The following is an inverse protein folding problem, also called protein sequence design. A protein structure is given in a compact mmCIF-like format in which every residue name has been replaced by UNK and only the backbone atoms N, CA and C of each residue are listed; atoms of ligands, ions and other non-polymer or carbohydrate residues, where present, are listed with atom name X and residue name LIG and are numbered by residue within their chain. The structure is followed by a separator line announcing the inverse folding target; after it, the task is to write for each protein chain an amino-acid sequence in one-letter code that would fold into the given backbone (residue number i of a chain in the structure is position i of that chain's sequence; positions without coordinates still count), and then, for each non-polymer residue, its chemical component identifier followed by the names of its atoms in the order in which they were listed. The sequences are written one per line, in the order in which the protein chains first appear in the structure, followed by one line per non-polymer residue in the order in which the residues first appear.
data_IF_903795962762
#
_entry.id   IF_903795962762
#
_cell.length_a   1.000
_cell.length_b   1.000
_cell.length_c   1.000
_cell.angle_alpha   90.00
_cell.angle_beta   90.00
_cell.angle_gamma   90.00
#
_symmetry.space_group_name_H-M   'P 1'
#
loop_
_entity.id
_entity.type
_entity.pdbx_description
1 polymer ?
#
# COMPACT_ATOMS: atom_id res chain seq x y z
N UNK A 1 8.13 -13.00 -14.76
CA UNK A 1 8.83 -12.99 -13.43
C UNK A 1 8.74 -13.67 -12.24
N UNK A 2 9.30 -14.43 -11.82
CA UNK A 2 8.22 -14.79 -10.12
C UNK A 2 9.10 -13.95 -9.27
N UNK A 3 8.36 -13.51 -8.21
CA UNK A 3 8.85 -12.55 -6.97
C UNK A 3 9.18 -13.48 -5.56
N UNK A 4 9.27 -13.34 -4.99
CA UNK A 4 9.49 -14.56 -3.42
C UNK A 4 9.72 -13.19 -2.08
N UNK A 5 8.36 -13.32 -1.72
CA UNK A 5 8.09 -12.94 -0.12
C UNK A 5 7.00 -11.40 -0.29
N UNK A 6 6.22 -10.90 0.76
CA UNK A 6 5.95 -9.81 0.76
C UNK A 6 7.56 -9.57 1.35
N UNK A 7 8.00 -8.01 1.09
CA UNK A 7 9.04 -7.56 1.68
C UNK A 7 9.15 -6.39 2.26
N UNK A 8 8.08 -5.03 2.34
CA UNK A 8 7.56 -4.50 2.79
C UNK A 8 5.70 -4.30 2.12
N UNK A 9 5.12 -3.29 3.22
CA UNK A 9 3.93 -2.41 3.09
C UNK A 9 3.96 -1.17 3.48
N UNK A 10 3.87 -0.29 2.70
CA UNK A 10 3.03 0.96 3.32
C UNK A 10 2.49 1.41 2.79
N UNK A 11 1.76 2.70 3.47
CA UNK A 11 0.86 3.39 3.52
C UNK A 11 0.58 4.83 3.45
N UNK A 12 -0.32 5.66 2.86
CA UNK A 12 -0.25 7.01 2.99
C UNK A 12 -1.76 7.47 2.72
N UNK A 13 -2.13 8.43 3.79
CA UNK A 13 -3.22 9.12 3.47
C UNK A 13 -3.53 10.37 2.18
N UNK A 14 -4.16 9.98 1.19
CA UNK A 14 -4.00 11.28 0.50
C UNK A 14 -5.22 12.08 0.64
N UNK A 15 -5.91 13.24 0.10
CA UNK A 15 -6.94 14.34 -0.19
C UNK A 15 -7.71 13.80 -1.49
N UNK A 16 -8.63 14.87 -1.36
CA UNK A 16 -9.73 14.44 -2.36
C UNK A 16 -8.99 14.54 -3.49
N UNK A 17 -7.32 15.76 -3.89
CA UNK A 17 -6.88 15.68 -5.14
C UNK A 17 -5.75 14.88 -5.16
N UNK A 18 -6.10 13.36 -4.57
CA UNK A 18 -4.49 12.87 -4.31
C UNK A 18 -2.94 13.40 -4.15
N UNK A 19 -3.27 13.95 -3.08
CA UNK A 19 -2.01 15.02 -2.46
C UNK A 19 -1.85 13.78 -1.35
N UNK A 20 -0.80 13.78 -0.58
CA UNK A 20 -0.42 12.93 0.50
C UNK A 20 -0.45 14.33 1.79
N UNK A 21 -1.05 13.65 2.76
CA UNK A 21 -1.61 14.31 4.00
C UNK A 21 -0.20 14.08 4.98
N UNK A 22 0.22 14.83 4.92
CA UNK A 22 1.34 14.84 6.29
C UNK A 22 1.02 15.50 7.74
N UNK A 23 1.55 15.60 8.41
CA UNK A 23 1.82 16.09 10.20
C UNK A 23 1.30 14.72 11.20
N UNK A 24 1.87 14.96 12.07
CA UNK A 24 1.62 14.20 13.02
C UNK A 24 -0.12 13.81 13.38
N UNK A 25 -0.54 14.81 12.97
CA UNK A 25 -2.12 14.49 13.51
C UNK A 25 -3.21 14.69 12.22
N UNK A 26 -2.80 14.92 10.87
CA UNK A 26 -3.76 14.26 10.28
C UNK A 26 -3.19 14.03 8.82
N UNK A 27 -1.96 13.40 9.24
CA UNK A 27 -1.45 12.15 8.24
C UNK A 27 -1.10 11.04 9.12
N UNK A 28 -0.11 10.16 8.35
CA UNK A 28 0.42 8.72 9.03
C UNK A 28 1.57 8.97 9.56
N UNK A 29 1.56 9.94 10.60
CA UNK A 29 3.13 10.61 10.87
C UNK A 29 3.87 11.94 10.34
N UNK A 30 5.25 11.75 10.64
CA UNK A 30 5.41 13.08 10.05
C UNK A 30 5.69 13.07 9.02
N UNK A 31 6.17 12.08 8.06
CA UNK A 31 6.29 12.46 6.52
C UNK A 31 5.50 12.08 6.00
N UNK A 32 3.71 11.78 6.62
CA UNK A 32 2.56 11.39 6.10
C UNK A 32 2.51 9.94 5.65
N UNK A 33 3.77 9.19 5.19
CA UNK A 33 3.92 7.26 5.36
C UNK A 33 3.89 6.50 6.40
N UNK A 34 3.24 5.91 6.54
CA UNK A 34 3.46 4.71 7.44
C UNK A 34 4.15 3.38 6.88
N UNK A 35 5.00 3.01 7.45
CA UNK A 35 5.68 1.70 6.97
C UNK A 35 5.44 0.23 7.78
N UNK A 36 4.77 -0.28 7.59
CA UNK A 36 4.60 -1.76 8.26
C UNK A 36 6.24 -2.34 8.41
N UNK A 37 6.17 -2.46 9.59
CA UNK A 37 7.97 -3.00 10.51
C UNK A 37 8.42 -3.69 11.60
N UNK A 38 8.81 -3.44 11.79
CA UNK A 38 9.31 -4.79 13.28
C UNK A 38 8.56 -4.17 14.36
N UNK A 39 7.69 -3.01 14.22
CA UNK A 39 6.93 -2.73 15.80
C UNK A 39 5.66 -3.21 15.64
N UNK A 40 5.39 -3.73 14.34
CA UNK A 40 3.81 -3.85 13.72
C UNK A 40 4.35 -5.83 13.91
N UNK A 41 5.33 -6.30 13.78
CA UNK A 41 5.45 -7.57 13.75
C UNK A 41 5.80 -7.88 12.03
N UNK A 42 6.04 -7.30 11.16
CA UNK A 42 5.66 -7.15 9.78
C UNK A 42 4.28 -7.29 9.23
N UNK A 43 3.89 -7.62 8.04
CA UNK A 43 3.05 -8.18 7.68
C UNK A 43 3.22 -9.29 6.53
N UNK A 44 2.12 -9.97 6.94
CA UNK A 44 2.36 -11.91 6.57
C UNK A 44 1.68 -12.13 5.06
N UNK A 45 0.84 -11.45 4.87
CA UNK A 45 0.32 -11.38 3.17
C UNK A 45 -0.10 -10.34 2.87
N UNK A 46 -0.39 -10.57 1.62
CA UNK A 46 -0.68 -9.09 0.16
C UNK A 46 -1.11 -10.11 -0.33
N UNK A 47 -2.45 -10.25 -1.28
CA UNK A 47 -2.59 -10.88 -1.93
C UNK A 47 -3.62 -10.10 -2.80
N UNK A 48 -3.18 -9.99 -4.27
CA UNK A 48 -3.25 -9.10 -5.01
C UNK A 48 -3.93 -9.35 -6.46
N UNK A 49 -5.30 -9.47 -6.59
CA UNK A 49 -6.27 -10.07 -7.76
C UNK A 49 -6.91 -8.47 -8.32
N UNK A 50 -7.51 -8.90 -9.76
CA UNK A 50 -8.46 -8.11 -9.81
C UNK A 50 -7.22 -7.10 -10.81
N UNK A 51 -5.80 -7.40 -11.24
CA UNK A 51 -4.97 -6.58 -11.91
C UNK A 51 -4.76 -6.76 -13.47
N UNK A 52 -6.00 -7.96 -14.07
CA UNK A 52 -6.69 -7.14 -15.25
C UNK A 52 -8.42 -7.57 -15.39
N UNK A 53 -8.89 -7.12 -16.21
CA UNK A 53 -10.31 -7.62 -16.23
C UNK A 53 -10.60 -9.27 -16.75
N UNK A 54 -11.32 -10.04 -16.68
CA UNK A 54 -12.20 -10.86 -17.43
C UNK A 54 -12.64 -10.76 -18.79
N UNK A 55 -11.91 -11.09 -20.07
CA UNK A 55 -12.11 -11.33 -20.68
C UNK A 55 -13.71 -11.30 -21.58
N UNK A 56 -14.49 -10.44 -22.00
CA UNK A 56 -15.59 -10.91 -22.46
C UNK A 56 -15.47 -11.45 -23.69
N UNK A 57 -15.60 -12.61 -24.49
CA UNK A 57 -15.90 -13.46 -25.82
C UNK A 57 -17.25 -12.63 -26.54
N UNK A 58 -16.58 -12.11 -27.67
CA UNK A 58 -17.58 -11.75 -28.42
C UNK A 58 -18.01 -12.95 -29.62
N UNK A 59 -18.75 -13.52 -29.74
CA UNK A 59 -19.51 -14.32 -31.33
C UNK A 59 -20.22 -13.43 -32.15
N UNK A 60 -19.47 -14.80 -33.37
CA UNK A 60 -20.47 -14.17 -34.89
C UNK A 60 -19.66 -15.52 -35.60
N UNK A 61 -21.12 -15.98 -36.41
CA UNK A 61 -21.17 -16.81 -37.35
C UNK A 61 -20.63 -18.11 -37.08
N UNK A 62 -21.07 -18.71 -35.53
CA UNK A 62 -20.84 -19.54 -34.46
C UNK A 62 -19.57 -19.62 -34.61
N UNK A 63 -18.39 -18.66 -34.52
CA UNK A 63 -17.02 -19.08 -33.94
C UNK A 63 -16.84 -17.62 -33.19
N UNK A 64 -15.34 -17.17 -32.38
CA UNK A 64 -14.78 -16.43 -31.66
C UNK A 64 -14.61 -15.38 -32.71
N UNK A 65 -15.42 -14.37 -32.59
CA UNK A 65 -15.23 -13.18 -33.52
C UNK A 65 -13.69 -12.20 -32.89
N UNK A 66 -14.07 -12.05 -31.22
CA UNK A 66 -13.01 -10.73 -30.67
C UNK A 66 -13.11 -11.18 -29.14
N UNK A 67 -12.36 -10.56 -28.41
CA UNK A 67 -12.49 -10.65 -26.94
C UNK A 67 -11.60 -9.06 -26.44
N UNK A 68 -12.52 -8.71 -25.34
CA UNK A 68 -12.75 -7.37 -24.69
C UNK A 68 -12.56 -7.54 -23.65
N UNK A 69 -11.13 -6.43 -22.93
CA UNK A 69 -10.98 -7.02 -21.47
C UNK A 69 -11.31 -5.15 -21.08
N UNK A 70 -12.03 -5.68 -20.02
CA UNK A 70 -12.31 -4.57 -19.40
C UNK A 70 -11.76 -3.71 -18.31
N UNK A 71 -11.51 -3.20 -17.62
CA UNK A 71 -10.70 -2.27 -16.86
C UNK A 71 -10.31 -2.70 -15.55
N UNK A 72 -8.86 -2.91 -15.50
CA UNK A 72 -8.62 -3.56 -14.17
C UNK A 72 -9.24 -3.19 -12.88
N UNK A 73 -9.84 -3.80 -11.96
CA UNK A 73 -10.33 -3.69 -10.79
C UNK A 73 -9.20 -4.14 -9.51
N UNK A 74 -8.43 -4.16 -9.13
CA UNK A 74 -7.45 -4.00 -8.12
C UNK A 74 -7.99 -4.34 -6.84
N UNK A 75 -8.05 -5.38 -5.89
CA UNK A 75 -8.33 -5.39 -4.61
C UNK A 75 -7.35 -6.20 -4.04
N UNK A 76 -6.80 -5.75 -3.00
CA UNK A 76 -5.59 -6.59 -1.93
C UNK A 76 -6.42 -6.76 -0.76
N UNK A 77 -6.05 -8.10 -0.51
CA UNK A 77 -6.26 -8.94 0.67
C UNK A 77 -4.69 -9.10 1.53
N UNK A 78 -5.01 -7.78 2.93
CA UNK A 78 -3.81 -7.80 3.39
C UNK A 78 -4.09 -8.94 4.96
N UNK A 79 -3.00 -9.22 5.49
CA UNK A 79 -2.72 -9.60 6.60
C UNK A 79 -1.71 -8.98 7.55
N UNK A 80 -1.63 -8.31 8.44
CA UNK A 80 -0.48 -8.10 9.30
C UNK A 80 -0.56 -8.47 10.36
N UNK A 81 0.05 -8.90 11.71
CA UNK A 81 0.30 -9.54 13.01
C UNK A 81 0.02 -8.76 13.64
N UNK A 82 0.15 -7.34 13.88
CA UNK A 82 -0.26 -6.23 14.40
C UNK A 82 -0.04 -4.77 14.44
N UNK A 83 -0.81 -4.14 13.59
CA UNK A 83 -0.97 -2.87 13.12
C UNK A 83 -0.98 -2.01 14.61
N UNK A 84 -0.43 -0.83 14.48
CA UNK A 84 -0.19 0.33 15.71
C UNK A 84 -2.31 0.52 14.90
N UNK A 85 -2.77 0.44 16.34
CA UNK A 85 -4.27 0.77 17.04
C UNK A 85 -4.41 2.13 16.21
N UNK A 86 -4.08 3.11 16.35
CA UNK A 86 -4.23 4.20 15.97
C UNK A 86 -3.85 4.88 14.57
N UNK A 87 -2.82 4.00 13.86
CA UNK A 87 -2.53 3.89 12.61
C UNK A 87 -4.03 3.09 11.62
N UNK A 88 -4.08 1.91 12.17
CA UNK A 88 -5.61 1.40 11.78
C UNK A 88 -6.52 1.99 11.45
N UNK A 89 -6.90 2.47 12.78
CA UNK A 89 -8.40 3.17 13.03
C UNK A 89 -7.98 4.52 11.97
N UNK A 90 -6.97 5.16 11.90
CA UNK A 90 -6.76 6.25 10.84
C UNK A 90 -6.90 6.13 9.24
N UNK A 91 -6.72 4.97 9.13
CA UNK A 91 -6.56 4.49 7.48
C UNK A 91 -7.44 3.81 7.31
N UNK A 92 -8.19 4.14 8.24
CA UNK A 92 -10.13 2.87 8.22
C UNK A 92 -11.00 4.21 7.84
N UNK A 93 -10.71 5.45 7.95
CA UNK A 93 -11.17 6.68 8.20
C UNK A 93 -11.94 6.86 9.46
N UNK A 94 -11.94 6.33 10.60
CA UNK A 94 -12.32 6.56 11.94
C UNK A 94 -12.14 7.65 12.64
N UNK A 95 -12.68 8.41 13.72
CA UNK A 95 -12.27 9.85 14.09
C UNK A 95 -12.23 9.52 15.54
N UNK A 96 -10.96 9.89 15.92
CA UNK A 96 -10.78 10.00 17.75
C UNK A 96 -11.72 10.94 18.13
N UNK A 97 -12.12 10.14 19.06
CA UNK A 97 -13.28 11.47 20.03
C UNK A 97 -12.51 12.24 21.28
N UNK A 98 -11.32 12.03 21.32
CA UNK A 98 -10.34 12.43 22.46
C UNK A 98 -10.46 12.17 23.42
N UNK A 99 -11.36 11.09 23.59
CA UNK A 99 -11.97 10.23 24.89
C UNK A 99 -11.26 9.11 25.11
N UNK A 100 -10.69 8.53 23.84
CA UNK A 100 -9.91 7.27 23.52
C UNK A 100 -11.12 6.22 23.08
N UNK A 101 -12.25 6.99 22.43
CA UNK A 101 -13.49 5.88 21.26
C UNK A 101 -12.91 6.57 19.92
N UNK A 102 -13.14 5.73 18.78
CA UNK A 102 -12.89 5.93 17.62
C UNK A 102 -14.45 5.91 17.26
N UNK A 103 -15.01 6.75 16.28
CA UNK A 103 -16.25 6.54 15.24
C UNK A 103 -16.08 6.49 14.22
N UNK A 104 -17.34 5.72 13.06
CA UNK A 104 -16.93 6.24 11.66
C UNK A 104 -17.69 7.34 11.32
N UNK A 105 -16.80 8.54 10.61
CA UNK A 105 -16.83 9.53 10.46
C UNK A 105 -18.18 9.34 9.47
N UNK A 106 -18.42 8.74 8.73
CA UNK A 106 -19.34 8.81 7.65
C UNK A 106 -18.43 9.38 6.09
N UNK A 107 -17.26 9.23 6.31
CA UNK A 107 -15.99 10.14 5.34
C UNK A 107 -14.91 8.50 5.35
N UNK A 108 -14.91 8.05 3.82
CA UNK A 108 -14.14 7.16 3.72
C UNK A 108 -12.78 7.67 3.60
N UNK A 109 -11.35 7.76 4.29
CA UNK A 109 -10.04 7.94 4.28
C UNK A 109 -9.94 7.40 2.94
N UNK A 110 -9.56 8.49 2.04
CA UNK A 110 -8.89 7.53 0.89
C UNK A 110 -7.20 7.41 1.10
N UNK A 111 -6.79 6.44 0.33
CA UNK A 111 -4.78 6.04 0.57
C UNK A 111 -4.79 5.48 -0.30
N UNK A 112 -3.19 5.85 -0.53
CA UNK A 112 -2.04 5.76 -1.14
C UNK A 112 -1.54 4.40 -0.50
N UNK A 113 -1.20 3.45 -1.20
CA UNK A 113 -0.48 2.12 -1.15
C UNK A 113 0.43 1.31 -1.65
N UNK A 114 2.02 1.20 -1.20
CA UNK A 114 3.03 0.60 -1.87
C UNK A 114 3.69 -0.67 -1.60
N UNK A 115 3.72 -1.79 -2.33
CA UNK A 115 3.28 -3.19 -1.80
C UNK A 115 5.09 -3.54 -2.47
N UNK A 116 6.01 -3.54 -1.34
CA UNK A 116 7.26 -4.23 -2.37
C UNK A 116 7.71 -5.72 -2.06
N UNK A 117 7.68 -6.41 -3.55
CA UNK A 117 8.13 -7.84 -3.64
C UNK A 117 10.02 -7.68 -3.88
N UNK A 118 10.54 -8.89 -3.26
CA UNK A 118 12.02 -9.23 -4.36
C UNK A 118 11.77 -10.39 -5.09
N UNK A 119 12.63 -10.13 -6.06
CA UNK A 119 13.23 -10.96 -6.98
C UNK A 119 13.38 -12.57 -6.61
N UNK A 120 13.57 -13.57 -7.20
CA UNK A 120 13.95 -14.75 -6.62
C UNK A 120 15.75 -14.92 -6.05
N UNK A 121 16.09 -14.33 -7.02
CA UNK A 121 17.30 -14.02 -6.74
C UNK A 121 18.09 -12.99 -5.98
N UNK A 122 16.92 -11.93 -5.05
CA UNK A 122 16.69 -11.39 -3.94
C UNK A 122 17.50 -9.97 -4.04
N UNK A 123 18.02 -9.68 -5.63
CA UNK A 123 18.64 -8.72 -5.39
C UNK A 123 18.37 -7.41 -5.53
N UNK A 124 16.71 -7.65 -6.65
CA UNK A 124 16.44 -6.33 -7.22
C UNK A 124 15.00 -6.55 -6.39
N UNK A 125 13.91 -5.21 -6.16
CA UNK A 125 12.73 -4.94 -6.15
C UNK A 125 11.19 -4.66 -6.99
N UNK A 126 10.48 -5.55 -6.84
CA UNK A 126 9.23 -5.25 -7.71
C UNK A 126 8.37 -4.58 -6.66
N UNK A 127 7.62 -3.48 -7.63
CA UNK A 127 6.79 -2.47 -6.22
C UNK A 127 5.51 -2.15 -7.35
N UNK A 128 4.41 -2.72 -6.71
CA UNK A 128 3.18 -2.67 -6.54
C UNK A 128 2.23 -1.21 -6.32
N UNK A 129 2.45 -0.37 -6.72
CA UNK A 129 1.84 1.18 -6.37
C UNK A 129 0.52 1.01 -7.09
N UNK A 130 -0.33 1.77 -5.39
CA UNK A 130 -1.92 2.46 -5.65
C UNK A 130 -1.79 3.51 -5.20
N UNK A 131 -2.19 4.81 -5.87
CA UNK A 131 -1.91 5.63 -5.57
C UNK A 131 -3.25 6.49 -5.20
N UNK A 132 -4.43 5.57 -5.06
CA UNK A 132 -5.61 5.93 -4.54
C UNK A 132 -6.00 4.67 -4.29
N UNK A 133 -6.96 4.22 -2.89
CA UNK A 133 -7.74 3.47 -2.16
C UNK A 133 -8.88 3.94 -1.51
N UNK A 134 -9.37 2.54 -0.89
CA UNK A 134 -10.09 2.50 0.36
C UNK A 134 -9.82 1.00 1.03
N UNK A 135 -9.40 1.41 2.19
CA UNK A 135 -9.30 0.14 3.53
C UNK A 135 -10.27 0.06 4.18
N UNK A 136 -10.61 -1.27 3.88
CA UNK A 136 -12.22 -1.72 5.10
C UNK A 136 -11.69 -3.08 5.89
N UNK A 137 -12.03 -3.42 6.97
CA UNK A 137 -11.87 -4.45 8.04
C UNK A 137 -12.80 -5.31 7.68
N UNK A 138 -13.37 -6.34 6.95
CA UNK A 138 -14.75 -6.53 7.11
C UNK A 138 -15.12 -7.62 8.25
N UNK A 139 -14.10 -8.00 9.04
CA UNK A 139 -14.25 -8.52 10.12
C UNK A 139 -12.97 -9.03 11.18
N UNK A 140 -13.26 -8.71 12.23
CA UNK A 140 -12.66 -8.79 13.51
C UNK A 140 -12.71 -10.37 13.89
N UNK A 141 -11.41 -11.14 13.66
CA UNK A 141 -11.97 -12.69 14.93
C UNK A 141 -11.46 -12.70 15.97
N UNK A 142 -11.90 -12.65 16.83
CA UNK A 142 -11.53 -12.85 18.35
C UNK A 142 -11.81 -14.26 18.89
N UNK A 143 -10.42 -14.71 19.02
CA UNK A 143 -10.62 -15.88 20.14
C UNK A 143 -10.11 -15.99 20.83
N UNK A 144 -10.60 -16.79 22.32
CA UNK A 144 -10.09 -17.10 23.38
C UNK A 144 -8.78 -18.16 23.00
N UNK A 145 -7.69 -17.98 24.27
CA UNK A 145 -7.13 -18.06 24.31
C UNK A 145 -7.01 -19.90 24.73
N UNK A 146 -6.75 -21.00 24.61
CA UNK A 146 -6.81 -22.28 24.74
C UNK A 146 -5.37 -22.46 25.99
N UNK A 147 -5.16 -24.02 25.15
CA UNK A 147 -3.55 -24.08 26.12
C UNK A 147 -2.18 -23.68 25.10
N UNK A 148 -2.53 -23.01 24.26
CA UNK A 148 -1.96 -22.17 23.41
C UNK A 148 -2.14 -20.31 22.82
N UNK A 149 -0.92 -19.67 22.66
CA UNK A 149 -1.74 -18.18 23.10
C UNK A 149 -2.21 -17.81 20.76
N UNK A 150 -3.59 -17.53 21.47
CA UNK A 150 -4.19 -17.84 19.74
C UNK A 150 -3.94 -16.29 19.55
N UNK A 151 -3.73 -15.63 18.68
CA UNK A 151 -3.26 -14.35 18.44
C UNK A 151 -4.59 -14.04 16.73
N UNK A 152 -4.93 -13.05 16.77
CA UNK A 152 -5.86 -12.47 15.71
C UNK A 152 -4.86 -11.23 15.50
N UNK A 153 -4.70 -11.64 14.12
CA UNK A 153 -4.22 -10.89 12.89
C UNK A 153 -4.73 -10.12 12.56
N UNK A 154 -4.53 -8.67 11.73
CA UNK A 154 -4.97 -7.43 11.59
C UNK A 154 -5.37 -7.42 10.16
N UNK A 155 -6.82 -8.28 9.70
CA UNK A 155 -6.79 -8.49 7.88
C UNK A 155 -7.80 -7.69 7.29
N UNK A 156 -7.21 -7.20 6.91
CA UNK A 156 -7.69 -5.94 5.80
C UNK A 156 -7.88 -5.97 4.23
N UNK A 157 -8.78 -5.22 3.81
CA UNK A 157 -9.12 -5.32 2.08
C UNK A 157 -9.32 -3.73 1.89
N UNK A 158 -7.92 -3.77 0.93
CA UNK A 158 -7.55 -2.11 0.06
C UNK A 158 -8.55 -2.69 -1.42
N UNK A 159 -9.40 -2.07 -1.71
CA UNK A 159 -10.02 -1.72 -2.88
C UNK A 159 -9.45 -0.58 -3.49
N UNK A 160 -8.86 -0.55 -4.71
CA UNK A 160 -8.18 0.35 -5.89
C UNK A 160 -8.74 1.73 -6.28
N UNK A 161 -8.62 2.67 -6.44
CA UNK A 161 -9.43 3.87 -6.93
C UNK A 161 -8.66 4.03 -8.07
N UNK A 162 -9.03 5.18 -9.29
CA UNK A 162 -8.42 5.60 -10.33
C UNK A 162 -7.63 6.72 -9.79
N UNK A 163 -6.07 6.77 -10.24
CA UNK A 163 -4.68 7.45 -9.66
C UNK A 163 -4.65 8.38 -10.97
N UNK A 164 -4.65 9.82 -10.79
CA UNK A 164 -4.34 10.82 -11.60
C UNK A 164 -2.67 10.60 -11.61
N UNK A 165 -2.22 10.69 -11.21
CA UNK A 165 -0.79 10.33 -11.68
C UNK A 165 -0.39 8.96 -12.59
N UNK A 166 -1.02 7.84 -12.57
CA UNK A 166 -1.11 7.03 -13.52
C UNK A 166 -1.95 7.33 -14.77
N UNK A 167 -2.53 8.02 -14.79
CA UNK A 167 -3.32 8.75 -15.94
C UNK A 167 -4.71 7.85 -16.18
N UNK A 168 -5.11 7.64 -14.57
CA UNK A 168 -5.90 7.28 -14.40
C UNK A 168 -6.71 5.52 -14.27
N UNK A 169 -5.29 4.85 -14.48
CA UNK A 169 -5.08 3.70 -14.10
C UNK A 169 -5.19 3.71 -12.58
N UNK A 170 -5.83 2.15 -11.91
CA UNK A 170 -5.56 2.33 -10.69
C UNK A 170 -4.92 1.47 -9.78
N UNK A 171 -3.26 1.38 -11.04
CA UNK A 171 -2.56 1.05 -10.36
C UNK A 171 -1.51 0.93 -11.76
N UNK A 172 -0.14 0.93 -10.79
CA UNK A 172 0.80 1.04 -11.86
C UNK A 172 2.29 0.02 -11.16
N UNK A 173 3.06 -0.73 -11.77
CA UNK A 173 4.24 -1.76 -11.46
C UNK A 173 5.43 -1.55 -11.86
N UNK A 174 6.35 -0.98 -10.69
CA UNK A 174 7.92 -0.69 -11.07
C UNK A 174 8.94 -1.67 -10.67
N UNK A 175 9.88 -1.62 -11.44
CA UNK A 175 11.04 -2.62 -11.18
C UNK A 175 12.49 -1.91 -11.06
N UNK A 176 12.97 -2.13 -10.25
CA UNK A 176 14.40 -1.87 -10.55
C UNK A 176 15.38 -2.66 -10.99
N UNK A 177 14.54 -3.30 -12.12
CA UNK A 177 15.62 -4.06 -13.06
C UNK A 177 15.80 -3.23 -14.63
N UNK A 178 14.22 -2.37 -14.18
CA UNK A 178 14.39 -0.85 -15.44
C UNK A 178 15.78 -0.10 -15.15
N UNK A 179 16.53 -0.18 -16.56
CA UNK A 179 18.16 1.25 -16.20
C UNK A 179 17.32 2.37 -16.15
N UNK A 180 15.75 3.12 -16.27
CA UNK A 180 15.28 4.02 -16.17
C UNK A 180 14.66 4.20 -14.74
N UNK A 181 14.59 3.64 -13.91
CA UNK A 181 13.84 3.49 -12.50
C UNK A 181 13.86 3.96 -12.04
N UNK A 182 13.45 5.33 -11.13
CA UNK A 182 13.36 6.43 -10.51
C UNK A 182 12.69 6.15 -9.16
N UNK A 183 13.35 5.53 -8.12
CA UNK A 183 12.93 5.52 -6.91
C UNK A 183 12.09 6.92 -6.30
N UNK A 184 12.58 8.23 -6.68
CA UNK A 184 12.29 9.24 -5.96
C UNK A 184 10.46 9.51 -6.80
N UNK A 185 10.40 9.49 -8.21
CA UNK A 185 9.68 9.59 -9.09
C UNK A 185 8.64 8.15 -8.97
N UNK A 186 9.02 6.92 -8.28
CA UNK A 186 7.89 6.25 -7.93
C UNK A 186 7.05 6.40 -6.64
N UNK A 187 8.16 7.10 -6.09
CA UNK A 187 7.00 7.73 -4.58
C UNK A 187 6.22 8.52 -4.50
N UNK A 188 6.96 10.02 -5.25
CA UNK A 188 6.08 10.69 -5.78
C UNK A 188 4.76 10.83 -6.43
N UNK A 189 4.64 9.72 -7.77
CA UNK A 189 3.77 9.18 -8.05
C UNK A 189 2.58 8.19 -7.54
N UNK A 190 3.14 7.52 -6.32
CA UNK A 190 2.46 6.88 -5.99
C UNK A 190 1.77 7.36 -4.43
N UNK A 191 2.33 8.85 -4.10
CA UNK A 191 2.12 8.61 -2.81
C UNK A 191 2.02 10.58 -2.93
N UNK A 192 1.37 11.07 -3.97
CA UNK A 192 0.61 12.33 -4.05
C UNK A 192 1.62 13.53 -4.04
N UNK A 193 2.95 13.31 -4.54
CA UNK A 193 4.21 14.18 -4.58
C UNK A 193 4.79 14.23 -3.62
N UNK A 194 5.40 13.50 -2.59
CA UNK A 194 5.72 12.78 -1.76
C UNK A 194 7.61 12.72 -2.14
N UNK A 195 8.06 13.61 -1.59
CA UNK A 195 9.35 13.57 -1.34
C UNK A 195 10.57 13.20 -0.72
N UNK A 196 11.08 11.67 -1.34
CA UNK A 196 11.93 11.43 -0.55
C UNK A 196 13.49 12.16 -0.07
N UNK A 197 12.96 12.11 1.37
CA UNK A 197 14.46 13.00 2.35
C UNK A 197 15.96 12.50 1.17
N UNK A 198 16.56 13.08 1.03
CA UNK A 198 17.72 13.01 -0.12
C UNK A 198 19.00 12.19 1.65
N UNK A 199 19.20 11.52 1.44
CA UNK A 199 20.42 10.84 2.79
C UNK A 199 21.81 11.75 2.32
N UNK A 200 22.01 12.40 2.78
CA UNK A 200 22.87 13.75 2.70
C UNK A 200 24.16 12.42 3.76
N UNK A 201 24.73 11.95 2.54
CA UNK A 201 25.94 11.05 3.41
C UNK A 201 26.98 12.04 3.15
N UNK A 202 26.80 12.83 5.21
CA UNK A 202 28.33 13.58 5.45
C UNK A 202 29.39 12.93 5.52
N UNK A 203 30.24 12.55 4.74
CA UNK A 203 31.55 12.21 4.80
C UNK A 203 32.36 13.28 5.60
N UNK A 204 32.23 13.29 6.58
CA UNK A 204 32.81 13.86 8.05
C UNK A 204 34.27 13.08 7.95
N UNK A 205 35.33 13.23 6.65
CA UNK A 205 37.00 13.44 7.22
C UNK A 205 37.38 14.69 7.89
N UNK A 206 37.73 14.47 9.30
CA UNK A 206 38.13 14.87 10.17
C UNK A 206 39.49 14.21 9.96
N UNK A 207 40.66 15.66 8.82
CA UNK A 207 41.79 15.23 9.49
C UNK A 207 42.87 14.87 10.62
N UNK A 208 43.38 13.70 11.02
CA UNK A 208 44.16 13.90 12.40
C UNK A 208 45.37 14.99 12.79
N UNK A 209 45.53 16.01 13.25
CA UNK A 209 46.33 16.46 13.08
C UNK A 209 47.80 16.04 14.12
N UNK A 210 48.48 16.22 14.15
CA UNK A 210 50.30 15.32 15.29
C UNK A 210 49.53 15.69 16.38
#
# INVERSE_FOLDING_TARGET
MATVGLYQAQFGLVDDTQKLITGANAGLGTDGIYTVDHKDLGAKTANITGLSGTPVKIWGNDSLQDADIPNAEPSVALDINNLAFDIKQSIKGMVNDQKGGYTDSGIKAHVAMLITTRTIDRKNFVYYGFGDGILSEPSANLQSNTNAVTRADDALTYTALTTIAFGGQPYKIYSDLDPKFDKANMYSEVFGGYVLPTSTTGSSTTPATH
#
